data_IF_974365138630
#
_entry.id   IF_974365138630
#
_cell.length_a   1.000
_cell.length_b   1.000
_cell.length_c   1.000
_cell.angle_alpha   90.00
_cell.angle_beta   90.00
_cell.angle_gamma   90.00
#
_symmetry.space_group_name_H-M   'P 1'
#
loop_
_entity.id
_entity.type
_entity.pdbx_description
1 polymer ?
#
# COMPACT_ATOMS: atom_id res chain seq x y z
N UNK A 1 8.89 -45.05 13.31
CA UNK A 1 7.96 -45.17 12.27
C UNK A 1 8.32 -44.32 11.22
N UNK A 2 7.82 -45.29 9.90
CA UNK A 2 9.14 -44.59 8.65
C UNK A 2 7.88 -43.23 7.71
N UNK A 3 8.88 -42.27 7.33
CA UNK A 3 8.04 -41.62 6.05
C UNK A 3 6.82 -42.09 5.44
N UNK A 4 6.07 -40.66 5.48
CA UNK A 4 5.40 -40.99 4.37
C UNK A 4 5.62 -39.93 3.04
N UNK A 5 5.68 -40.09 1.58
CA UNK A 5 5.74 -39.23 1.33
C UNK A 5 4.58 -39.10 -0.12
N UNK A 6 4.08 -38.50 0.35
CA UNK A 6 2.83 -37.78 -0.60
C UNK A 6 3.60 -37.36 -2.10
N UNK A 7 4.12 -37.95 -3.00
CA UNK A 7 3.83 -37.67 -4.65
C UNK A 7 2.53 -37.56 -4.83
N UNK A 8 2.29 -36.13 -5.72
CA UNK A 8 1.36 -36.02 -6.44
C UNK A 8 1.98 -35.11 -7.80
N UNK A 9 1.69 -36.44 -9.01
CA UNK A 9 2.19 -35.84 -10.58
C UNK A 9 1.01 -34.83 -10.73
N UNK A 10 1.40 -33.52 -11.37
CA UNK A 10 1.23 -32.91 -12.49
C UNK A 10 1.05 -33.53 -13.81
N UNK A 11 -0.47 -33.94 -13.90
CA UNK A 11 -1.20 -34.03 -15.26
C UNK A 11 -0.80 -33.14 -15.92
N UNK A 12 -0.57 -33.11 -17.25
CA UNK A 12 -1.00 -31.94 -18.52
C UNK A 12 -1.99 -31.63 -18.97
N UNK A 13 -1.91 -30.14 -18.86
CA UNK A 13 -2.84 -29.64 -20.30
C UNK A 13 -1.89 -29.20 -20.86
N UNK A 14 -1.96 -29.52 -22.28
CA UNK A 14 -3.29 -28.84 -23.46
C UNK A 14 -2.96 -28.01 -24.05
N UNK A 15 -2.19 -28.20 -24.88
CA UNK A 15 -1.81 -26.82 -26.18
C UNK A 15 -3.10 -26.35 -26.79
N UNK A 16 -3.72 -25.46 -26.29
CA UNK A 16 -4.56 -24.99 -27.06
C UNK A 16 -4.12 -24.14 -28.69
N UNK A 17 -4.39 -24.69 -29.57
CA UNK A 17 -4.28 -24.30 -31.00
C UNK A 17 -5.83 -23.51 -31.02
N UNK A 18 -5.44 -22.37 -30.50
CA UNK A 18 -6.01 -20.86 -30.84
C UNK A 18 -6.78 -20.57 -32.43
N UNK A 19 -7.41 -21.01 -32.43
CA UNK A 19 -8.38 -20.70 -33.87
C UNK A 19 -8.63 -19.36 -34.25
N UNK A 20 -7.34 -18.66 -34.99
CA UNK A 20 -6.56 -17.46 -35.62
C UNK A 20 -7.80 -17.16 -36.87
N UNK A 21 -8.23 -15.78 -36.79
CA UNK A 21 -9.23 -15.53 -38.32
C UNK A 21 -8.09 -15.58 -39.38
N UNK A 22 -8.36 -16.15 -40.67
CA UNK A 22 -7.85 -16.15 -41.63
C UNK A 22 -7.78 -14.94 -42.12
N UNK A 23 -6.51 -14.67 -42.61
CA UNK A 23 -6.62 -13.35 -43.74
C UNK A 23 -5.89 -13.36 -44.61
N UNK A 24 -6.18 -13.07 -46.06
CA UNK A 24 -5.25 -13.31 -46.91
C UNK A 24 -4.11 -12.62 -47.11
N UNK A 25 -2.87 -13.22 -47.74
CA UNK A 25 -2.04 -13.28 -47.89
C UNK A 25 -1.12 -12.22 -49.01
N UNK A 26 -1.04 -11.09 -48.86
CA UNK A 26 -1.06 -10.10 -50.27
C UNK A 26 -0.27 -10.24 -51.08
N UNK A 27 0.97 -11.53 -51.17
CA UNK A 27 1.58 -11.77 -52.09
C UNK A 27 1.04 -12.89 -52.85
N UNK A 28 0.19 -14.08 -52.22
CA UNK A 28 -0.17 -15.01 -53.04
C UNK A 28 -1.70 -15.21 -53.17
N UNK A 29 -2.19 -14.38 -52.40
CA UNK A 29 -3.93 -13.95 -52.29
C UNK A 29 -4.41 -15.27 -51.34
N UNK A 30 -3.39 -16.63 -51.36
CA UNK A 30 -3.60 -17.88 -50.31
C UNK A 30 -4.42 -17.43 -49.26
N UNK A 31 -5.34 -17.86 -48.33
CA UNK A 31 -5.45 -17.97 -46.91
C UNK A 31 -4.74 -18.27 -46.02
N UNK A 32 -4.24 -17.83 -45.24
CA UNK A 32 -2.73 -17.47 -44.19
C UNK A 32 -3.67 -17.27 -42.48
N UNK A 33 -3.19 -17.53 -41.50
CA UNK A 33 -3.24 -17.60 -40.34
C UNK A 33 -3.04 -15.33 -39.95
N UNK A 34 -3.53 -14.74 -38.97
CA UNK A 34 -3.49 -13.75 -39.07
C UNK A 34 -2.40 -13.28 -38.19
N UNK A 35 -1.78 -14.73 -37.23
CA UNK A 35 -0.60 -13.96 -36.69
C UNK A 35 0.30 -15.08 -37.46
N UNK A 36 0.78 -15.53 -38.94
CA UNK A 36 1.82 -15.86 -39.63
C UNK A 36 2.79 -14.22 -39.78
N UNK A 37 3.99 -14.87 -39.29
CA UNK A 37 4.73 -13.45 -40.36
C UNK A 37 5.72 -14.08 -41.42
N UNK A 38 5.66 -15.46 -41.82
CA UNK A 38 5.58 -15.48 -43.02
C UNK A 38 4.73 -16.38 -43.84
N UNK A 39 4.82 -16.25 -44.79
CA UNK A 39 3.39 -16.93 -45.73
C UNK A 39 4.12 -18.35 -46.08
N UNK A 40 3.43 -19.50 -45.81
CA UNK A 40 3.65 -20.49 -45.59
C UNK A 40 3.82 -21.58 -47.44
N UNK A 41 3.03 -20.34 -48.16
CA UNK A 41 2.77 -20.73 -50.09
C UNK A 41 3.78 -20.32 -50.66
N UNK A 42 4.49 -18.94 -50.13
CA UNK A 42 4.94 -18.09 -51.29
C UNK A 42 6.36 -17.91 -50.51
N UNK A 43 6.38 -17.69 -49.02
CA UNK A 43 7.67 -17.01 -48.22
C UNK A 43 7.52 -15.68 -47.77
N UNK A 44 6.83 -15.01 -48.81
CA UNK A 44 6.53 -13.87 -48.61
C UNK A 44 6.92 -13.49 -47.01
N UNK A 45 7.45 -11.83 -46.55
CA UNK A 45 7.23 -11.63 -45.26
C UNK A 45 6.32 -10.80 -44.79
N UNK A 46 5.57 -11.10 -44.11
CA UNK A 46 4.25 -10.49 -43.35
C UNK A 46 4.68 -9.46 -42.23
N UNK A 47 4.78 -8.24 -42.74
CA UNK A 47 4.98 -6.97 -41.58
C UNK A 47 2.97 -6.65 -41.65
N UNK A 48 3.06 -6.66 -40.45
CA UNK A 48 1.53 -6.20 -39.98
C UNK A 48 1.93 -5.25 -39.54
N UNK A 49 1.57 -3.93 -40.10
CA UNK A 49 1.72 -2.59 -40.13
C UNK A 49 0.56 -2.16 -38.49
N UNK A 50 1.33 -2.22 -37.61
CA UNK A 50 0.12 -1.90 -36.20
C UNK A 50 0.37 -0.19 -36.07
N UNK A 51 -0.56 0.32 -36.73
CA UNK A 51 -1.04 1.97 -36.29
C UNK A 51 -1.06 1.98 -35.01
N UNK A 52 0.12 2.35 -34.55
CA UNK A 52 0.38 2.42 -33.37
C UNK A 52 -1.28 3.32 -32.61
N UNK A 53 -1.68 2.76 -31.37
CA UNK A 53 -2.79 3.30 -31.12
C UNK A 53 -2.62 4.47 -30.56
N UNK A 54 -0.91 5.22 -29.73
CA UNK A 54 -0.43 6.20 -29.30
C UNK A 54 -0.10 7.32 -30.05
N UNK A 55 -0.26 7.04 -32.06
CA UNK A 55 -0.61 8.42 -32.62
C UNK A 55 -1.82 8.64 -32.43
N UNK A 56 -3.39 7.67 -32.28
CA UNK A 56 -4.14 8.30 -32.55
C UNK A 56 -4.79 9.55 -30.97
N UNK A 57 -4.26 8.74 -29.34
CA UNK A 57 -4.06 9.41 -28.51
C UNK A 57 -3.81 10.96 -28.33
N UNK A 58 -2.08 10.56 -29.08
CA UNK A 58 -1.87 11.94 -28.81
C UNK A 58 -2.41 13.01 -29.50
N UNK A 59 -3.37 12.92 -30.50
CA UNK A 59 -3.86 13.52 -31.64
C UNK A 59 -5.07 14.32 -30.51
N UNK A 60 -5.92 13.23 -29.93
CA UNK A 60 -7.07 13.84 -29.48
C UNK A 60 -6.59 14.31 -28.02
N UNK A 61 -5.21 14.29 -27.63
CA UNK A 61 -5.20 15.21 -25.92
C UNK A 61 -4.10 16.58 -26.65
N UNK A 62 -3.50 16.69 -27.78
CA UNK A 62 -3.32 17.78 -28.77
C UNK A 62 -4.95 18.43 -28.92
N UNK A 63 -5.57 18.02 -29.48
CA UNK A 63 -6.55 19.17 -29.52
C UNK A 63 -7.34 19.22 -28.28
N UNK A 64 -7.63 18.40 -27.34
CA UNK A 64 -8.30 18.60 -25.98
C UNK A 64 -7.37 20.11 -25.34
N UNK A 65 -6.37 19.89 -25.55
CA UNK A 65 -5.54 21.19 -24.87
C UNK A 65 -5.32 22.59 -25.26
N UNK A 66 -5.84 22.55 -26.70
CA UNK A 66 -5.48 23.23 -27.55
C UNK A 66 -7.51 24.18 -27.35
N UNK A 67 -8.56 23.37 -27.22
CA UNK A 67 -9.58 23.96 -26.81
C UNK A 67 -9.40 24.22 -25.42
N UNK A 68 -9.19 23.86 -24.67
CA UNK A 68 -9.19 24.38 -23.03
C UNK A 68 -8.43 25.84 -23.13
N UNK A 69 -7.65 25.91 -23.95
CA UNK A 69 -6.82 27.67 -24.04
C UNK A 69 -7.75 28.67 -24.49
N UNK A 70 -8.54 27.89 -25.30
CA UNK A 70 -9.22 28.84 -26.32
C UNK A 70 -10.65 29.64 -25.32
N UNK A 71 -10.98 29.09 -24.68
CA UNK A 71 -12.22 28.75 -23.40
C UNK A 71 -12.58 29.17 -22.31
N UNK A 72 -10.71 29.73 -21.20
CA UNK A 72 -10.64 29.60 -20.29
C UNK A 72 -10.92 31.21 -19.79
N UNK A 73 -10.98 31.97 -20.59
CA UNK A 73 -11.09 33.30 -20.18
C UNK A 73 -12.39 34.00 -19.86
N UNK A 74 -13.52 33.48 -19.59
CA UNK A 74 -14.44 34.16 -18.97
C UNK A 74 -14.11 34.11 -17.43
N UNK A 75 -13.38 34.97 -16.86
CA UNK A 75 -13.24 35.63 -15.67
C UNK A 75 -14.39 36.35 -14.86
N UNK A 76 -15.67 34.85 -14.30
CA UNK A 76 -16.52 35.63 -13.53
C UNK A 76 -15.98 36.16 -12.03
N UNK A 77 -16.25 37.71 -11.74
CA UNK A 77 -16.25 38.35 -10.50
C UNK A 77 -17.15 37.78 -9.19
N UNK A 78 -15.93 36.80 -9.24
CA UNK A 78 -16.71 36.48 -7.24
C UNK A 78 -15.95 37.45 -6.52
N UNK A 79 -16.51 38.18 -5.69
CA UNK A 79 -16.12 38.78 -4.75
C UNK A 79 -14.78 38.45 -3.73
N UNK A 80 -14.26 39.19 -3.06
CA UNK A 80 -13.33 38.40 -2.10
C UNK A 80 -14.55 37.71 -1.26
N UNK A 81 -14.05 36.25 -1.26
CA UNK A 81 -14.01 35.48 -0.69
C UNK A 81 -12.56 35.41 0.20
N UNK A 82 -12.92 36.28 1.94
CA UNK A 82 -11.93 36.58 2.49
C UNK A 82 -11.43 34.89 2.88
N UNK A 83 -10.45 34.31 2.38
CA UNK A 83 -9.57 33.22 2.53
C UNK A 83 -9.79 33.58 4.03
N UNK A 84 -10.51 32.50 4.70
CA UNK A 84 -10.34 32.50 6.25
C UNK A 84 -9.08 31.51 6.45
N UNK A 85 -8.06 32.62 7.22
CA UNK A 85 -6.39 32.17 7.44
C UNK A 85 -6.95 30.53 8.45
N UNK A 86 -6.07 29.87 6.88
CA UNK A 86 -6.21 28.63 7.75
C UNK A 86 -5.50 28.17 9.07
N UNK A 87 -6.48 27.84 10.00
CA UNK A 87 -6.76 28.23 11.55
C UNK A 87 -5.03 26.96 11.48
N UNK A 88 -4.37 27.39 12.32
CA UNK A 88 -3.04 26.90 12.70
C UNK A 88 -3.72 25.88 13.41
N UNK A 89 -4.09 24.44 13.80
CA UNK A 89 -4.57 23.50 14.47
C UNK A 89 -3.65 22.88 14.91
N UNK A 90 -3.35 23.38 16.09
CA UNK A 90 -2.38 23.03 16.93
C UNK A 90 -2.13 21.42 17.28
N UNK A 91 -0.99 20.25 16.47
CA UNK A 91 -0.89 18.75 16.86
C UNK A 91 -1.73 18.56 17.76
N UNK A 92 -2.26 17.63 18.05
CA UNK A 92 -3.04 16.72 19.04
C UNK A 92 -1.52 16.25 19.52
N UNK A 93 -2.21 16.65 21.10
CA UNK A 93 -1.23 16.24 22.29
C UNK A 93 -0.78 14.64 22.26
N UNK A 94 -0.26 13.98 22.25
CA UNK A 94 -0.43 12.47 22.64
C UNK A 94 0.78 12.09 22.95
N UNK A 95 0.75 11.42 24.18
CA UNK A 95 0.91 11.47 25.47
C UNK A 95 1.68 10.20 25.68
N UNK A 96 2.66 9.26 26.63
CA UNK A 96 2.68 8.17 26.54
C UNK A 96 2.76 7.76 27.75
N UNK A 97 1.66 7.06 27.60
CA UNK A 97 0.43 6.70 29.31
C UNK A 97 1.26 5.30 29.84
N UNK A 98 2.14 4.26 29.00
CA UNK A 98 2.70 3.24 29.91
C UNK A 98 3.48 2.55 28.77
N UNK A 99 4.66 2.20 29.25
CA UNK A 99 6.24 1.60 29.06
C UNK A 99 6.46 0.41 30.19
N UNK A 100 6.80 -0.23 29.28
CA UNK A 100 7.78 -2.02 29.05
C UNK A 100 8.87 -2.15 28.97
N UNK A 101 9.68 -2.04 29.69
CA UNK A 101 11.39 -2.68 28.78
C UNK A 101 11.12 -3.95 29.73
N UNK A 102 12.06 -5.03 28.96
CA UNK A 102 12.64 -6.18 29.22
C UNK A 102 14.04 -5.94 29.46
N UNK A 103 14.56 -7.34 30.00
CA UNK A 103 16.42 -6.75 30.16
C UNK A 103 16.89 -7.10 28.57
N UNK A 104 16.50 -7.65 27.57
CA UNK A 104 17.03 -7.77 26.52
C UNK A 104 16.75 -6.54 25.90
N UNK A 105 16.30 -5.47 26.27
CA UNK A 105 15.79 -3.83 25.75
C UNK A 105 14.66 -4.25 25.10
N UNK A 106 13.66 -5.45 24.82
CA UNK A 106 12.52 -5.30 24.19
C UNK A 106 11.42 -4.46 25.05
N UNK A 107 10.67 -3.60 24.02
CA UNK A 107 9.85 -2.58 24.56
C UNK A 107 8.52 -2.71 24.16
N UNK A 108 7.37 -2.12 25.25
CA UNK A 108 6.45 -2.26 24.67
C UNK A 108 5.58 -0.58 25.54
N UNK A 109 5.35 -0.26 24.23
CA UNK A 109 4.60 1.34 24.52
C UNK A 109 3.62 1.81 24.50
N UNK A 110 2.66 2.35 24.80
CA UNK A 110 1.17 3.07 25.38
C UNK A 110 1.40 4.27 24.97
N UNK A 111 0.62 4.73 24.24
CA UNK A 111 0.09 6.51 23.58
C UNK A 111 -0.90 6.21 23.61
N UNK A 112 -1.61 7.71 23.93
CA UNK A 112 -2.71 8.20 24.22
C UNK A 112 -3.10 9.30 23.85
N UNK A 113 -4.47 9.54 22.84
CA UNK A 113 -4.26 11.09 22.40
C UNK A 113 -6.44 11.39 23.16
N UNK A 114 -6.48 12.86 23.49
CA UNK A 114 -7.98 13.20 23.94
C UNK A 114 -8.73 12.91 22.10
N UNK A 115 -7.69 13.40 21.19
CA UNK A 115 -8.47 13.69 19.69
C UNK A 115 -7.85 12.19 19.18
N UNK A 116 -8.97 11.85 17.80
CA UNK A 116 -8.82 11.05 16.90
C UNK A 116 -7.36 11.42 16.40
N UNK A 117 -6.30 10.49 16.08
CA UNK A 117 -5.40 10.70 15.63
C UNK A 117 -5.63 10.15 13.91
N UNK A 118 -4.60 11.07 13.17
CA UNK A 118 -4.62 10.48 11.75
C UNK A 118 -3.06 9.84 11.74
N UNK A 119 -3.40 9.45 10.21
CA UNK A 119 -2.15 8.62 9.75
C UNK A 119 -0.67 9.08 10.06
N UNK A 120 -0.97 10.71 9.58
CA UNK A 120 0.45 11.23 9.28
C UNK A 120 1.22 11.71 10.79
N UNK A 121 -0.06 12.06 12.17
CA UNK A 121 0.61 12.34 13.11
C UNK A 121 1.28 10.71 13.94
N UNK A 122 0.38 9.88 13.65
CA UNK A 122 1.01 8.34 14.03
C UNK A 122 2.57 8.02 13.25
N UNK A 123 2.43 8.88 11.81
CA UNK A 123 3.45 8.16 11.13
C UNK A 123 5.16 9.12 11.86
N UNK A 124 4.61 10.36 12.63
CA UNK A 124 5.45 11.00 12.91
C UNK A 124 6.01 10.51 14.69
N UNK A 125 4.77 10.08 14.77
CA UNK A 125 5.04 9.53 16.32
C UNK A 125 5.84 8.32 16.58
N UNK A 126 5.56 7.37 15.22
CA UNK A 126 6.59 6.28 15.36
C UNK A 126 7.83 6.91 14.85
N UNK A 127 8.32 7.32 13.98
CA UNK A 127 9.61 8.42 13.73
C UNK A 127 10.53 8.71 14.64
N UNK A 128 9.80 9.53 15.74
CA UNK A 128 10.64 9.27 16.54
C UNK A 128 10.65 8.34 17.66
N UNK A 129 10.48 7.74 17.88
CA UNK A 129 10.67 6.58 19.02
C UNK A 129 11.80 5.99 18.84
N UNK A 130 12.85 6.05 19.54
CA UNK A 130 13.72 4.65 19.78
C UNK A 130 13.79 3.42 19.45
N UNK A 131 13.96 2.94 18.50
CA UNK A 131 14.29 1.69 18.70
C UNK A 131 15.71 0.97 18.67
N UNK A 132 15.96 0.11 19.07
CA UNK A 132 16.74 -1.37 19.13
C UNK A 132 17.16 -2.56 18.01
N UNK A 133 18.23 -2.21 17.47
CA UNK A 133 18.21 -3.39 15.79
C UNK A 133 18.22 -4.36 17.09
N UNK A 134 17.70 -5.95 16.65
CA UNK A 134 18.10 -6.96 16.98
C UNK A 134 17.13 -7.14 18.49
N UNK A 135 16.04 -6.40 18.51
CA UNK A 135 15.51 -6.16 19.28
C UNK A 135 13.62 -6.13 19.25
N UNK A 136 12.76 -6.46 19.89
CA UNK A 136 11.35 -6.31 19.32
C UNK A 136 10.77 -5.11 20.29
N UNK A 137 10.39 -4.57 19.63
CA UNK A 137 9.46 -2.89 19.73
C UNK A 137 7.96 -3.29 19.36
N UNK A 138 6.92 -3.21 20.55
CA UNK A 138 5.55 -2.92 19.84
C UNK A 138 4.98 -1.36 20.56
N UNK A 139 4.48 -0.02 19.53
CA UNK A 139 3.84 0.25 19.99
C UNK A 139 2.13 0.71 19.82
N UNK A 140 1.42 1.18 20.67
CA UNK A 140 -0.27 1.14 20.59
C UNK A 140 -0.40 2.73 20.70
N UNK A 141 -1.17 2.90 20.20
CA UNK A 141 -2.03 4.12 20.78
C UNK A 141 -3.55 4.12 20.23
N UNK A 142 -3.79 4.78 21.32
CA UNK A 142 -5.40 5.14 21.86
C UNK A 142 -5.71 6.28 21.38
N UNK A 143 -7.43 6.59 20.82
CA UNK A 143 -7.99 7.85 20.93
C UNK A 143 -9.32 7.76 21.12
N UNK A 144 -9.38 9.41 22.18
CA UNK A 144 -10.56 9.60 22.41
C UNK A 144 -10.90 8.97 23.62
N UNK A 145 -12.45 8.15 23.79
CA UNK A 145 -12.90 6.84 24.99
C UNK A 145 -12.32 5.98 25.30
N UNK A 146 -11.33 5.51 24.25
CA UNK A 146 -10.82 4.36 24.49
C UNK A 146 -9.67 3.72 25.47
N UNK A 147 -9.37 3.06 26.56
CA UNK A 147 -8.99 3.00 27.22
C UNK A 147 -7.59 2.53 26.97
N UNK A 148 -6.42 3.09 27.45
CA UNK A 148 -4.79 2.80 26.91
C UNK A 148 -4.77 2.29 28.52
N UNK A 149 -3.62 0.86 28.24
CA UNK A 149 -3.01 -0.15 29.66
C UNK A 149 -2.04 0.92 30.14
N UNK A 150 -2.26 1.65 30.36
CA UNK A 150 -1.11 2.44 31.29
C UNK A 150 -0.42 1.97 32.58
N UNK A 151 -0.88 1.96 33.40
CA UNK A 151 -0.69 0.86 34.76
C UNK A 151 -0.60 -0.20 34.79
N UNK A 152 -1.56 -0.87 33.71
CA UNK A 152 -1.32 -2.31 33.28
C UNK A 152 -0.32 -2.74 32.41
N UNK A 153 0.02 -2.14 31.88
CA UNK A 153 1.51 -2.36 30.96
C UNK A 153 2.59 -2.00 32.15
N UNK A 154 2.69 -0.66 32.86
CA UNK A 154 4.10 -0.44 33.18
C UNK A 154 4.22 -1.57 34.26
N UNK A 155 3.62 -1.81 35.12
CA UNK A 155 3.23 -3.32 36.17
C UNK A 155 3.63 -4.67 35.57
N UNK A 156 3.56 -4.74 34.44
CA UNK A 156 3.76 -6.11 33.67
C UNK A 156 4.68 -6.41 33.73
N UNK A 157 4.22 -8.31 34.36
CA UNK A 157 6.12 -8.50 34.86
C UNK A 157 6.78 -9.08 34.03
N UNK A 158 6.53 -9.44 32.83
CA UNK A 158 7.38 -9.95 31.64
C UNK A 158 6.48 -8.94 30.44
N UNK A 159 7.34 -9.69 29.30
CA UNK A 159 7.58 -9.27 27.86
C UNK A 159 5.92 -9.79 27.54
N UNK A 160 5.77 -11.25 27.84
CA UNK A 160 4.48 -11.29 27.39
C UNK A 160 2.96 -10.70 27.78
N UNK A 161 3.14 -10.71 28.99
CA UNK A 161 2.03 -9.73 29.56
C UNK A 161 1.93 -8.31 28.93
N UNK A 162 3.44 -7.82 28.84
CA UNK A 162 2.90 -6.77 28.42
C UNK A 162 2.26 -6.62 26.85
N UNK A 163 2.54 -7.84 25.96
CA UNK A 163 1.90 -7.94 24.56
C UNK A 163 0.58 -8.27 24.89
N UNK A 164 0.21 -8.89 25.88
CA UNK A 164 -1.18 -9.43 25.75
C UNK A 164 -2.03 -8.30 26.56
N UNK A 165 -1.72 -7.40 27.07
CA UNK A 165 -2.49 -6.65 27.95
C UNK A 165 -2.94 -5.55 26.27
N UNK A 166 -1.99 -5.02 25.36
CA UNK A 166 -2.45 -4.32 24.32
C UNK A 166 -3.65 -5.08 23.46
N UNK A 167 -3.79 -6.25 23.73
CA UNK A 167 -4.76 -7.18 22.30
C UNK A 167 -5.53 -7.57 23.50
N UNK A 168 -5.94 -7.03 24.94
CA UNK A 168 -6.89 -7.89 25.83
C UNK A 168 -8.17 -6.81 26.44
N UNK A 169 -9.32 -7.16 26.16
CA UNK A 169 -10.50 -6.11 26.69
C UNK A 169 -10.01 -6.01 28.47
N UNK A 170 -9.84 -4.51 28.40
CA UNK A 170 -10.49 -3.59 27.58
C UNK A 170 -9.65 -2.57 27.08
N UNK A 171 -8.55 -2.78 26.67
CA UNK A 171 -7.55 -2.64 25.62
C UNK A 171 -6.94 -3.11 24.51
N UNK A 172 -8.40 -3.74 23.87
CA UNK A 172 -8.50 -4.46 22.68
C UNK A 172 -8.46 -3.60 21.77
N UNK A 173 -9.10 -2.38 21.48
CA UNK A 173 -9.46 -1.23 21.03
C UNK A 173 -8.52 -0.28 20.82
N UNK A 174 -7.23 -0.72 20.41
CA UNK A 174 -6.03 0.69 19.85
C UNK A 174 -6.20 0.96 18.58
N UNK A 175 -6.68 1.94 18.21
CA UNK A 175 -6.61 2.61 16.78
C UNK A 175 -5.09 2.34 15.79
N UNK A 176 -4.04 2.27 16.17
CA UNK A 176 -2.97 2.14 15.77
C UNK A 176 -2.15 1.36 16.55
N UNK A 177 -1.42 0.21 16.21
CA UNK A 177 -0.05 -0.46 16.78
C UNK A 177 0.78 -0.60 15.39
N UNK A 178 2.13 -0.32 16.18
CA UNK A 178 3.31 -0.66 14.96
C UNK A 178 3.91 -1.48 16.30
N UNK A 179 4.99 -2.73 15.37
CA UNK A 179 5.91 -3.53 15.34
C UNK A 179 6.79 -3.61 14.69
N UNK A 180 8.01 -3.64 15.50
CA UNK A 180 9.78 -4.14 15.06
C UNK A 180 9.40 -5.46 15.38
N UNK A 181 10.16 -6.32 15.18
CA UNK A 181 10.35 -7.70 15.38
C UNK A 181 12.13 -7.92 15.91
N UNK A 182 12.46 -9.03 16.11
CA UNK A 182 14.09 -8.60 15.96
C UNK A 182 14.69 -9.08 14.69
N UNK A 183 14.55 -9.56 13.83
CA UNK A 183 14.82 -9.39 12.62
C UNK A 183 14.65 -8.13 11.75
N UNK A 184 14.14 -6.99 12.54
CA UNK A 184 13.93 -6.00 11.61
C UNK A 184 12.70 -5.24 10.80
N UNK A 185 11.47 -6.81 11.03
CA UNK A 185 10.64 -6.60 10.38
C UNK A 185 9.70 -5.75 10.63
N UNK A 186 8.57 -5.01 10.45
CA UNK A 186 8.13 -4.22 10.56
C UNK A 186 6.53 -4.12 10.30
N UNK A 187 5.45 -4.49 11.21
CA UNK A 187 4.04 -4.27 10.95
C UNK A 187 3.11 -3.48 11.29
N UNK A 188 2.10 -3.07 10.69
CA UNK A 188 1.19 -1.85 11.09
C UNK A 188 0.04 -2.20 11.16
N UNK A 189 -1.28 -1.92 12.13
CA UNK A 189 -2.63 -2.25 12.08
C UNK A 189 -2.78 -1.02 12.50
N UNK A 190 -4.16 -0.11 11.87
CA UNK A 190 -4.86 0.76 12.14
C UNK A 190 -5.47 1.48 10.73
N UNK A 191 -5.23 0.77 9.20
CA UNK A 191 -6.06 1.46 8.65
C UNK A 191 -5.51 0.58 7.12
N UNK A 192 -6.39 1.23 6.31
CA UNK A 192 -5.73 0.38 5.03
C UNK A 192 -4.42 1.14 4.22
N UNK A 193 -3.62 2.31 4.82
CA UNK A 193 -2.74 3.12 4.40
C UNK A 193 -1.61 2.52 5.82
N UNK A 194 -0.10 2.53 5.00
CA UNK A 194 0.99 2.90 5.58
C UNK A 194 2.05 3.56 5.46
N UNK A 195 2.85 4.04 6.25
CA UNK A 195 4.16 5.38 6.63
C UNK A 195 4.67 5.19 5.31
N UNK A 196 4.98 6.02 4.01
CA UNK A 196 5.86 6.49 3.22
C UNK A 196 7.19 5.72 3.92
N UNK A 197 7.77 6.40 4.63
CA UNK A 197 9.17 5.73 4.71
C UNK A 197 9.26 4.64 5.73
N UNK A 198 8.01 3.53 5.44
CA UNK A 198 8.41 2.51 6.06
C UNK A 198 8.92 1.49 4.78
N UNK A 199 9.12 1.89 3.44
CA UNK A 199 8.99 1.16 2.56
C UNK A 199 10.55 1.35 2.09
N UNK A 200 11.30 2.04 2.79
CA UNK A 200 13.03 2.07 2.66
C UNK A 200 13.76 2.10 3.91
N UNK A 201 14.34 1.20 4.28
CA UNK A 201 14.73 0.88 5.72
C UNK A 201 16.53 1.58 5.20
#
# INVERSE_FOLDING_TARGET
MPFSPYGGEKSGGGVDVGKGKAVRCPACEKPITARARVCPHCGATLRTRRVSTGMVIGLVIAGLVVLSVVTGSTQQDAGPEVAQPAQTETPPQIDQVGYYKAANRDRVMSFHSDEKLTLAEICALWQRLPYTRGTLFRGVAYSGENPAPADALTFALDLRRALVVTITPPFDKSDWMFMVNPAGQRSFLGGEATCEWWENP
#
